data_IF_895107556028
#
_entry.id   IF_895107556028
#
_cell.length_a   1.000
_cell.length_b   1.000
_cell.length_c   1.000
_cell.angle_alpha   90.00
_cell.angle_beta   90.00
_cell.angle_gamma   90.00
#
_symmetry.space_group_name_H-M   'P 1'
#
loop_
_entity.id
_entity.type
_entity.pdbx_description
1 polymer ?
#
# COMPACT_ATOMS: atom_id res chain seq x y z
N UNK A 1 -6.53 27.29 -14.69
CA UNK A 1 -5.82 28.82 -14.08
C UNK A 1 -5.63 28.49 -12.76
N UNK A 2 -5.73 27.85 -11.66
CA UNK A 2 -4.78 27.68 -10.56
C UNK A 2 -3.37 27.03 -10.85
N UNK A 3 -2.89 25.96 -11.42
CA UNK A 3 -1.41 25.42 -12.19
C UNK A 3 -1.05 25.91 -12.85
N UNK A 4 -1.44 27.13 -13.72
CA UNK A 4 -0.69 28.14 -14.35
C UNK A 4 -0.38 29.10 -13.30
N UNK A 5 -1.11 29.07 -12.62
CA UNK A 5 -0.27 30.40 -11.07
C UNK A 5 0.32 29.79 -10.36
N UNK A 6 1.01 28.35 -10.74
CA UNK A 6 1.44 27.65 -9.15
C UNK A 6 0.83 27.55 -7.81
N UNK A 7 0.07 28.04 -7.93
CA UNK A 7 -0.90 27.83 -6.52
C UNK A 7 -1.65 26.07 -5.84
N UNK A 8 -0.25 25.58 -5.31
CA UNK A 8 -0.94 24.52 -5.06
C UNK A 8 -2.11 24.24 -4.06
N UNK A 9 -2.94 22.97 -3.83
CA UNK A 9 -4.41 22.69 -3.51
C UNK A 9 -4.37 22.85 -1.91
N UNK A 10 -5.06 22.97 -1.24
CA UNK A 10 -5.54 24.09 0.13
C UNK A 10 -5.41 22.38 0.87
N UNK A 11 -5.46 21.91 2.06
CA UNK A 11 -5.66 20.92 3.06
C UNK A 11 -7.51 19.98 2.55
N UNK A 12 -8.08 21.27 2.64
CA UNK A 12 -9.28 21.09 2.59
C UNK A 12 -9.95 20.93 1.10
N UNK A 13 -9.20 21.05 0.54
CA UNK A 13 -9.56 20.69 -1.29
C UNK A 13 -8.91 18.90 -1.32
N UNK A 14 -7.44 19.28 -0.61
CA UNK A 14 -6.92 17.63 -0.81
C UNK A 14 -8.15 17.05 0.01
N UNK A 15 -8.70 16.89 1.06
CA UNK A 15 -9.62 16.71 1.91
C UNK A 15 -10.70 15.61 1.31
N UNK A 16 -11.06 16.98 0.06
CA UNK A 16 -12.57 16.55 -0.78
C UNK A 16 -11.93 15.46 -1.83
N UNK A 17 -11.09 15.86 -2.43
CA UNK A 17 -10.52 14.87 -3.16
C UNK A 17 -9.88 13.05 -2.73
N UNK A 18 -9.22 12.88 -1.68
CA UNK A 18 -8.86 11.94 -0.97
C UNK A 18 -10.59 11.37 -0.24
N UNK A 19 -11.60 11.82 -0.57
CA UNK A 19 -12.57 11.24 -0.04
C UNK A 19 -13.61 10.74 -1.63
N UNK A 20 -13.45 11.87 -2.34
CA UNK A 20 -13.94 11.13 -3.39
C UNK A 20 -13.31 10.10 -4.32
N UNK A 21 -11.54 9.68 -4.21
CA UNK A 21 -10.67 8.79 -4.82
C UNK A 21 -11.25 7.23 -4.04
N UNK A 22 -11.64 7.48 -2.72
CA UNK A 22 -12.01 6.48 -1.79
C UNK A 22 -13.43 5.72 -2.08
N UNK A 23 -14.38 6.54 -2.57
CA UNK A 23 -15.73 6.81 -3.14
C UNK A 23 -15.69 5.87 -4.19
N UNK A 24 -15.42 6.35 -5.23
CA UNK A 24 -14.92 5.83 -6.69
C UNK A 24 -14.25 4.62 -6.20
N UNK A 25 -12.90 4.31 -6.08
CA UNK A 25 -12.73 3.39 -5.54
C UNK A 25 -12.75 2.00 -5.01
N UNK A 26 -13.88 2.11 -4.28
CA UNK A 26 -14.60 1.39 -3.28
C UNK A 26 -15.51 1.03 -4.43
N UNK A 27 -16.24 1.55 -4.88
CA UNK A 27 -17.56 1.47 -6.55
C UNK A 27 -16.76 0.03 -7.09
N UNK A 28 -15.57 0.41 -7.60
CA UNK A 28 -15.32 0.06 -8.97
C UNK A 28 -14.58 -1.34 -7.97
N UNK A 29 -14.05 -1.24 -7.20
CA UNK A 29 -13.59 -2.47 -6.42
C UNK A 29 -14.92 -3.76 -6.10
N UNK A 30 -16.00 -2.97 -5.50
CA UNK A 30 -17.72 -4.04 -5.04
C UNK A 30 -17.58 -4.44 -6.47
N UNK A 31 -17.97 -4.16 -7.65
CA UNK A 31 -17.75 -4.19 -9.07
C UNK A 31 -17.03 -5.51 -9.64
N UNK A 32 -15.94 -5.42 -9.42
CA UNK A 32 -14.65 -6.54 -9.37
C UNK A 32 -15.13 -7.82 -8.81
N UNK A 33 -14.16 -8.61 -8.82
CA UNK A 33 -13.91 -10.34 -8.74
C UNK A 33 -12.83 -10.09 -7.22
N UNK A 34 -12.40 -8.65 -7.18
CA UNK A 34 -11.36 -8.34 -6.22
C UNK A 34 -11.72 -9.01 -4.90
N UNK A 35 -12.87 -8.47 -4.29
CA UNK A 35 -13.51 -9.05 -2.90
C UNK A 35 -13.74 -10.75 -2.39
N UNK A 36 -13.46 -11.22 -3.69
CA UNK A 36 -13.80 -12.80 -3.76
C UNK A 36 -12.30 -13.47 -3.28
N UNK A 37 -11.03 -12.74 -3.42
CA UNK A 37 -10.02 -13.68 -3.21
C UNK A 37 -9.60 -14.12 -1.93
N UNK A 38 -9.20 -14.71 -1.87
CA UNK A 38 -9.12 -15.66 0.11
C UNK A 38 -8.22 -14.67 0.65
N UNK A 39 -7.40 -14.01 0.07
CA UNK A 39 -6.33 -13.28 0.79
C UNK A 39 -6.97 -12.51 1.29
N UNK A 40 -8.39 -11.33 1.25
CA UNK A 40 -8.54 -10.40 1.51
C UNK A 40 -9.61 -10.71 2.98
N UNK A 41 -9.58 -12.04 2.95
CA UNK A 41 -10.90 -12.43 4.62
C UNK A 41 -9.56 -12.36 5.28
N UNK A 42 -8.44 -11.66 5.65
CA UNK A 42 -7.27 -11.00 6.63
C UNK A 42 -7.83 -9.49 6.71
N UNK A 43 -8.27 -8.98 5.69
CA UNK A 43 -8.92 -7.31 5.80
C UNK A 43 -10.23 -7.19 6.49
N UNK A 44 -11.25 -8.27 5.94
CA UNK A 44 -12.29 -8.25 6.78
C UNK A 44 -12.54 -8.70 8.13
N UNK A 45 -11.44 -9.75 8.10
CA UNK A 45 -11.52 -10.13 9.89
C UNK A 45 -10.43 -9.18 10.75
N UNK A 46 -10.11 -8.68 10.41
CA UNK A 46 -9.26 -7.45 10.63
C UNK A 46 -10.21 -5.64 10.99
N UNK A 47 -11.25 -6.17 10.02
CA UNK A 47 -12.22 -4.93 10.17
C UNK A 47 -13.09 -4.89 11.79
N UNK A 48 -13.18 -6.24 12.29
CA UNK A 48 -13.74 -6.00 13.12
C UNK A 48 -13.23 -6.17 14.72
N UNK A 49 -13.69 -6.21 15.65
CA UNK A 49 -13.05 -6.76 16.95
C UNK A 49 -12.56 -7.93 17.30
N UNK A 50 -11.13 -8.28 17.90
CA UNK A 50 -11.17 -9.39 17.63
C UNK A 50 -11.54 -10.37 18.46
N UNK A 51 -12.03 -9.86 19.62
CA UNK A 51 -13.44 -11.07 20.19
C UNK A 51 -14.05 -11.26 19.67
N UNK A 52 -14.75 -10.36 18.52
CA UNK A 52 -16.04 -11.30 17.54
C UNK A 52 -15.68 -11.93 16.58
N UNK A 53 -14.23 -11.61 15.92
CA UNK A 53 -13.50 -11.92 14.53
C UNK A 53 -13.25 -13.59 14.86
N UNK A 54 -13.17 -13.74 16.20
CA UNK A 54 -12.86 -15.01 16.61
C UNK A 54 -14.07 -15.94 17.09
N UNK A 55 -14.78 -15.35 17.61
CA UNK A 55 -16.33 -16.03 17.76
C UNK A 55 -17.43 -16.31 17.11
N UNK A 56 -17.09 -15.13 15.98
CA UNK A 56 -18.59 -15.48 14.96
C UNK A 56 -17.61 -15.14 13.35
N UNK A 57 -16.70 -16.54 13.39
CA UNK A 57 -15.46 -16.17 12.61
C UNK A 57 -16.21 -16.67 10.91
N UNK A 58 -17.46 -17.60 10.71
CA UNK A 58 -18.35 -18.65 10.08
C UNK A 58 -19.27 -17.04 9.54
N UNK A 59 -20.01 -16.64 10.41
CA UNK A 59 -21.09 -15.54 10.26
C UNK A 59 -20.55 -14.35 9.74
N UNK A 60 -19.25 -14.30 9.90
CA UNK A 60 -18.48 -12.99 9.43
C UNK A 60 -17.97 -13.11 7.83
N UNK A 61 -17.55 -14.33 7.46
CA UNK A 61 -17.66 -14.41 6.39
C UNK A 61 -18.59 -14.96 5.20
N UNK A 62 -19.62 -15.40 5.89
CA UNK A 62 -21.14 -15.79 4.90
C UNK A 62 -21.61 -14.61 5.10
N UNK A 63 -21.38 -13.39 5.39
CA UNK A 63 -21.91 -12.28 5.83
C UNK A 63 -22.72 -11.41 4.33
N UNK A 64 -23.74 -11.10 3.91
CA UNK A 64 -23.85 -10.52 3.14
C UNK A 64 -23.41 -9.27 2.18
N UNK A 65 -22.68 -8.56 3.54
CA UNK A 65 -22.02 -7.07 2.84
C UNK A 65 -20.04 -7.72 3.17
N UNK A 66 -19.68 -9.00 3.34
CA UNK A 66 -18.81 -9.00 3.01
C UNK A 66 -17.77 -8.41 2.04
N UNK A 67 -18.21 -8.31 0.57
CA UNK A 67 -17.57 -7.56 -0.13
C UNK A 67 -17.51 -5.97 0.20
N UNK A 68 -18.42 -5.24 0.42
CA UNK A 68 -18.64 -4.59 0.96
C UNK A 68 -17.42 -3.82 1.71
N UNK A 69 -17.51 -4.35 2.86
CA UNK A 69 -16.48 -4.14 3.57
C UNK A 69 -14.93 -4.37 3.72
N UNK A 70 -14.67 -5.68 2.43
CA UNK A 70 -13.27 -5.90 2.01
C UNK A 70 -13.21 -4.63 0.90
N UNK A 71 -13.86 -4.15 0.45
CA UNK A 71 -13.98 -3.00 -0.29
C UNK A 71 -13.78 -1.81 0.52
N UNK A 72 -14.48 -1.20 0.92
CA UNK A 72 -13.78 -0.12 2.03
C UNK A 72 -12.38 -0.05 2.93
N UNK A 73 -12.30 -1.44 3.31
CA UNK A 73 -11.05 -1.71 4.23
C UNK A 73 -10.14 -1.06 3.24
N UNK A 74 -9.95 -1.83 2.19
CA UNK A 74 -8.66 -1.50 1.09
C UNK A 74 -8.98 -0.54 0.37
N UNK A 75 -10.21 0.20 -0.14
CA UNK A 75 -10.24 1.02 -0.88
C UNK A 75 -9.20 2.59 0.27
N UNK A 76 -9.42 2.74 1.22
CA UNK A 76 -9.14 3.37 2.80
C UNK A 76 -7.66 3.19 2.74
N UNK A 77 -7.19 1.92 3.28
CA UNK A 77 -5.49 1.41 3.12
C UNK A 77 -5.01 2.22 1.84
N UNK A 78 -5.34 1.79 0.64
CA UNK A 78 -4.83 2.30 -0.65
C UNK A 78 -4.38 3.41 -0.77
N UNK A 79 -5.82 4.19 -0.73
CA UNK A 79 -5.62 5.36 -1.40
C UNK A 79 -5.08 6.59 0.16
N UNK A 80 -5.25 5.89 1.36
CA UNK A 80 -4.55 6.43 2.71
C UNK A 80 -2.95 6.22 2.47
N UNK A 81 -2.25 5.40 1.95
CA UNK A 81 -0.95 5.05 1.35
C UNK A 81 -0.87 5.94 -0.02
N UNK A 82 -1.60 5.35 -1.13
CA UNK A 82 -0.98 5.96 -2.03
C UNK A 82 -1.36 7.20 -2.30
N UNK A 83 -2.34 7.91 -1.96
CA UNK A 83 -2.90 9.12 -2.38
C UNK A 83 -4.20 9.13 -3.38
N UNK A 84 -4.57 10.25 -2.97
CA UNK A 84 -6.06 10.56 -4.11
C UNK A 84 -6.30 9.56 -5.39
N UNK A 85 -4.44 9.86 -5.95
CA UNK A 85 -4.11 9.70 -7.33
C UNK A 85 -3.60 8.54 -8.04
N UNK A 86 -3.31 7.75 -6.87
CA UNK A 86 -2.71 6.55 -7.15
C UNK A 86 -3.07 5.36 -8.25
N UNK A 87 -4.21 5.20 -8.07
CA UNK A 87 -5.55 4.02 -8.89
C UNK A 87 -5.25 4.95 -10.17
N UNK A 88 -5.71 5.97 -10.35
CA UNK A 88 -5.42 6.70 -11.83
C UNK A 88 -4.19 6.55 -12.99
N UNK A 89 -3.22 7.15 -11.79
CA UNK A 89 -1.93 7.48 -12.52
C UNK A 89 -1.38 5.66 -12.97
N UNK A 90 -1.58 4.92 -12.37
CA UNK A 90 -1.11 3.37 -12.06
C UNK A 90 -1.82 3.02 -14.05
N UNK A 91 -3.06 3.24 -14.02
CA UNK A 91 -4.19 3.00 -14.59
C UNK A 91 -3.93 3.62 -16.44
N UNK A 92 -3.79 4.94 -16.23
CA UNK A 92 -2.41 5.58 -17.00
C UNK A 92 -1.63 5.72 -17.63
N UNK A 93 -0.70 4.70 -16.97
CA UNK A 93 0.66 4.79 -17.17
C UNK A 93 1.00 2.83 -17.76
N UNK A 94 0.13 2.59 -17.13
CA UNK A 94 0.10 0.47 -17.14
C UNK A 94 -0.94 0.09 -18.47
N UNK A 95 -2.22 0.61 -18.36
CA UNK A 95 -3.73 0.48 -19.25
C UNK A 95 -4.38 -0.65 -18.53
N UNK A 96 -3.96 -1.35 -17.19
CA UNK A 96 -4.22 -1.83 -16.35
C UNK A 96 -5.48 -1.47 -15.75
N UNK A 97 -6.35 -2.47 -15.54
CA UNK A 97 -8.23 -2.10 -14.29
C UNK A 97 -7.65 -1.67 -13.11
N UNK A 98 -8.45 -0.61 -12.52
CA UNK A 98 -8.50 -0.17 -11.01
C UNK A 98 -8.00 -1.67 -10.08
N UNK A 99 -8.97 -2.83 -10.37
CA UNK A 99 -9.12 -4.29 -9.55
C UNK A 99 -7.29 -4.92 -9.85
N UNK A 100 -6.85 -4.48 -11.14
CA UNK A 100 -5.44 -5.03 -10.87
C UNK A 100 -4.36 -4.05 -10.02
N UNK A 101 -4.55 -2.97 -10.53
CA UNK A 101 -3.80 -2.03 -9.57
C UNK A 101 -3.90 -2.21 -8.19
N UNK A 102 -5.33 -2.97 -7.26
CA UNK A 102 -5.88 -3.18 -6.28
C UNK A 102 -4.75 -4.65 -5.67
N UNK A 103 -4.82 -5.49 -6.61
CA UNK A 103 -4.24 -6.92 -6.55
C UNK A 103 -2.88 -6.65 -6.25
N UNK A 104 -2.34 -5.82 -7.31
CA UNK A 104 -0.99 -5.36 -7.00
C UNK A 104 -0.36 -4.71 -5.68
N UNK A 105 -1.60 -3.78 -5.35
CA UNK A 105 -0.93 -3.18 -3.92
C UNK A 105 -1.45 -4.12 -2.80
N UNK A 106 -1.94 -4.72 -2.83
CA UNK A 106 -2.03 -6.18 -2.04
C UNK A 106 -0.81 -6.92 -1.65
N UNK A 107 -0.45 -7.30 -3.10
CA UNK A 107 1.20 -7.88 -3.29
C UNK A 107 2.38 -7.18 -2.49
N UNK A 108 2.38 -5.55 -2.85
CA UNK A 108 3.42 -5.04 -2.74
C UNK A 108 3.31 -4.71 -0.79
N UNK A 109 1.98 -4.56 -0.43
CA UNK A 109 1.65 -3.94 0.82
C UNK A 109 2.10 -4.74 1.48
N UNK A 110 1.44 -6.74 1.38
CA UNK A 110 1.97 -7.91 2.01
C UNK A 110 3.36 -8.48 1.65
N UNK A 111 3.43 -8.56 0.61
CA UNK A 111 4.75 -8.91 0.25
C UNK A 111 6.09 -8.48 1.16
N UNK A 112 6.46 -7.38 1.11
CA UNK A 112 6.92 -6.18 2.13
C UNK A 112 6.89 -6.00 3.42
N UNK A 113 5.66 -6.53 4.36
CA UNK A 113 5.37 -6.20 5.00
C UNK A 113 4.77 -5.12 5.96
N UNK A 114 4.90 -4.11 4.71
CA UNK A 114 4.29 -3.05 4.94
C UNK A 114 3.62 -2.36 6.28
N UNK A 115 2.90 -3.52 6.94
CA UNK A 115 1.87 -3.14 7.61
C UNK A 115 2.43 -2.97 9.27
N UNK A 116 3.99 -3.72 9.10
CA UNK A 116 4.44 -4.01 10.28
C UNK A 116 5.85 -2.66 10.54
N UNK A 117 6.10 -2.04 9.21
CA UNK A 117 6.88 -1.23 9.08
C UNK A 117 6.30 0.28 9.49
N UNK A 118 4.82 0.39 8.64
CA UNK A 118 4.55 1.32 9.70
C UNK A 118 3.98 1.48 11.29
N UNK A 119 4.09 0.28 11.24
CA UNK A 119 3.80 0.31 13.31
C UNK A 119 4.96 0.88 13.66
N UNK A 120 6.03 0.73 12.85
CA UNK A 120 7.14 0.81 13.98
C UNK A 120 7.65 2.47 13.33
N UNK A 121 7.12 3.11 12.18
CA UNK A 121 7.15 4.42 11.84
C UNK A 121 6.54 5.17 13.06
N UNK A 122 5.32 4.55 12.99
CA UNK A 122 4.13 5.54 14.01
C UNK A 122 4.71 5.03 15.74
N UNK A 123 5.46 4.10 15.80
CA UNK A 123 5.90 4.21 17.34
C UNK A 123 7.23 5.34 17.61
N UNK A 124 7.25 6.00 15.98
CA UNK A 124 8.37 7.23 16.26
C UNK A 124 7.77 8.42 16.66
N UNK A 125 6.48 8.63 16.93
CA UNK A 125 5.61 9.86 16.99
C UNK A 125 6.04 10.23 17.97
N UNK A 126 6.06 11.69 17.92
CA UNK A 126 6.50 12.67 19.19
C UNK A 126 7.84 12.18 20.00
N UNK A 127 8.98 11.02 19.05
CA UNK A 127 10.27 10.68 19.32
C UNK A 127 11.48 11.67 18.40
N UNK A 128 10.63 11.54 17.47
CA UNK A 128 11.44 12.20 16.45
C UNK A 128 10.79 13.67 15.66
N UNK A 129 11.61 14.59 14.91
CA UNK A 129 11.47 15.40 14.05
C UNK A 129 10.09 15.17 13.12
N UNK A 130 9.23 15.61 13.55
CA UNK A 130 7.83 15.26 12.63
C UNK A 130 8.10 15.79 10.66
N UNK A 131 8.83 16.31 10.62
CA UNK A 131 9.36 16.08 9.10
C UNK A 131 10.14 15.01 8.59
N UNK A 132 10.84 14.60 9.20
CA UNK A 132 11.97 13.18 9.53
C UNK A 132 10.84 12.41 9.13
N UNK A 133 10.06 11.98 10.47
CA UNK A 133 8.43 11.12 10.33
C UNK A 133 7.71 11.12 8.78
N UNK A 134 7.49 12.66 8.30
CA UNK A 134 6.61 12.95 7.20
C UNK A 134 7.54 12.15 6.15
N UNK A 135 9.22 12.08 5.64
CA UNK A 135 9.86 11.67 5.44
C UNK A 135 9.92 9.82 5.28
N UNK A 136 10.29 9.39 6.05
CA UNK A 136 10.17 7.97 5.99
C UNK A 136 8.59 7.75 5.88
N UNK A 137 7.42 7.81 5.90
CA UNK A 137 6.06 7.83 5.33
C UNK A 137 5.98 7.97 3.71
N UNK A 138 6.74 9.14 3.48
CA UNK A 138 6.84 9.61 1.55
C UNK A 138 7.99 8.33 1.46
N UNK A 139 8.65 8.07 1.78
CA UNK A 139 9.69 6.89 1.20
C UNK A 139 8.81 5.67 1.31
N UNK A 140 8.40 5.41 1.68
CA UNK A 140 7.18 3.86 1.79
C UNK A 140 6.34 3.95 0.58
N UNK A 141 5.57 5.37 0.71
CA UNK A 141 4.65 5.71 -0.28
C UNK A 141 5.41 5.89 -2.20
N UNK A 142 6.48 5.83 -1.87
CA UNK A 142 7.25 5.38 -3.13
C UNK A 142 7.67 4.81 -3.71
N UNK A 143 8.07 3.72 -2.54
CA UNK A 143 8.22 2.38 -2.69
C UNK A 143 7.22 1.68 -3.47
N UNK A 144 5.91 1.89 -2.81
CA UNK A 144 4.82 1.13 -3.53
C UNK A 144 4.19 1.59 -4.45
N UNK A 145 4.19 3.07 -5.28
CA UNK A 145 4.18 3.14 -6.44
C UNK A 145 4.99 2.97 -7.81
N UNK A 146 6.17 2.44 -7.27
CA UNK A 146 7.55 2.18 -8.06
C UNK A 146 7.23 0.86 -8.40
N UNK A 147 7.14 0.35 -7.25
CA UNK A 147 6.66 -1.16 -7.25
C UNK A 147 5.49 -1.66 -7.93
N UNK A 148 4.49 -0.65 -7.54
CA UNK A 148 3.40 -1.31 -8.30
C UNK A 148 2.70 -0.81 -9.99
N UNK A 149 3.74 0.04 -10.22
CA UNK A 149 3.99 0.48 -11.56
C UNK A 149 5.16 -0.26 -12.23
N UNK A 150 6.12 -0.77 -11.99
CA UNK A 150 7.00 -2.21 -12.50
C UNK A 150 5.99 -3.55 -12.45
N UNK A 151 5.18 -3.54 -11.53
CA UNK A 151 4.56 -5.05 -11.24
C UNK A 151 3.60 -5.16 -12.12
N UNK A 152 3.10 -4.35 -12.28
CA UNK A 152 1.92 -4.00 -14.16
C UNK A 152 2.43 -4.09 -14.95
N UNK A 153 3.35 -3.43 -14.96
CA UNK A 153 4.17 -3.56 -16.86
C UNK A 153 5.02 -4.78 -16.53
N UNK A 154 5.19 -5.64 -16.04
CA UNK A 154 6.36 -6.75 -16.10
C UNK A 154 5.19 -8.30 -16.00
N UNK A 155 4.37 -8.14 -14.95
CA UNK A 155 3.68 -9.38 -14.74
C UNK A 155 2.45 -9.90 -15.99
N UNK A 156 3.18 -11.33 -16.27
CA UNK A 156 2.16 -11.86 -17.14
C UNK A 156 1.58 -13.12 -16.43
N UNK A 157 1.83 -13.42 -15.18
CA UNK A 157 1.18 -14.58 -14.49
C UNK A 157 0.11 -14.85 -13.97
N UNK A 158 -0.23 -15.59 -14.06
CA UNK A 158 -1.94 -15.72 -13.35
C UNK A 158 -2.40 -16.17 -11.80
N UNK A 159 -0.65 -16.11 -11.33
CA UNK A 159 -1.22 -16.87 -9.64
C UNK A 159 -1.81 -16.32 -9.01
N UNK A 160 -2.65 -16.99 -8.23
CA UNK A 160 -3.29 -16.57 -7.24
C UNK A 160 -2.69 -15.39 -6.06
N UNK A 161 -3.00 -14.50 -6.06
CA UNK A 161 -2.89 -13.18 -5.21
C UNK A 161 -2.00 -13.87 -3.67
N UNK A 162 -2.51 -14.44 -2.86
CA UNK A 162 -2.01 -15.07 -1.54
C UNK A 162 -0.35 -15.57 -2.02
N UNK A 163 -0.76 -16.75 -3.40
CA UNK A 163 0.66 -17.38 -3.80
C UNK A 163 2.02 -16.19 -4.41
N UNK A 164 1.51 -14.98 -5.23
CA UNK A 164 2.48 -14.35 -5.50
C UNK A 164 3.17 -13.26 -4.48
N UNK A 165 2.40 -12.68 -3.42
CA UNK A 165 2.52 -12.46 -1.89
C UNK A 165 3.72 -13.60 -1.12
N UNK A 166 3.19 -14.71 -1.07
CA UNK A 166 4.25 -15.83 -0.49
C UNK A 166 5.69 -15.44 -1.30
N UNK A 167 5.47 -15.61 -2.48
CA UNK A 167 6.98 -15.70 -3.72
C UNK A 167 7.39 -14.77 -3.19
N UNK A 168 6.90 -13.40 -3.30
CA UNK A 168 7.83 -12.11 -2.55
C UNK A 168 8.43 -12.22 -1.45
N UNK A 169 7.40 -12.60 -0.41
CA UNK A 169 8.14 -13.27 1.19
C UNK A 169 9.26 -13.45 1.09
N UNK A 170 9.27 -14.70 0.22
CA UNK A 170 10.43 -15.74 0.19
C UNK A 170 11.39 -15.45 -0.05
N UNK A 171 11.42 -14.32 -1.39
CA UNK A 171 12.36 -13.94 -2.46
C UNK A 171 13.34 -13.14 -1.15
N UNK A 172 12.37 -11.86 -0.43
CA UNK A 172 12.90 -10.89 0.62
C UNK A 172 13.55 -11.55 1.53
N UNK A 173 13.05 -12.79 2.45
CA UNK A 173 14.06 -13.18 3.37
C UNK A 173 15.26 -13.62 2.64
N UNK A 174 15.58 -14.04 1.72
CA UNK A 174 16.11 -14.98 0.54
C UNK A 174 17.57 -13.62 0.48
N UNK A 175 17.28 -12.72 -0.49
CA UNK A 175 17.56 -11.87 -0.55
C UNK A 175 17.91 -10.77 0.50
N UNK A 176 17.06 -10.01 1.16
CA UNK A 176 17.07 -8.95 1.91
C UNK A 176 19.09 -8.85 2.46
N UNK A 177 19.06 -10.46 3.50
CA UNK A 177 20.56 -10.26 4.26
C UNK A 177 21.84 -9.94 3.17
N UNK A 178 21.75 -10.22 2.45
CA UNK A 178 22.35 -10.37 1.38
C UNK A 178 22.31 -9.00 0.19
N UNK A 179 21.62 -8.45 0.37
CA UNK A 179 20.87 -7.25 -1.04
C UNK A 179 22.32 -6.27 -1.20
N UNK A 180 23.02 -6.02 0.00
CA UNK A 180 23.46 -4.63 0.39
C UNK A 180 24.97 -5.41 0.41
N UNK A 181 25.82 -6.13 0.32
CA UNK A 181 26.57 -6.85 -0.37
C UNK A 181 26.66 -7.25 -1.53
N UNK A 182 25.33 -7.09 -2.07
CA UNK A 182 25.18 -7.72 -4.00
C UNK A 182 24.94 -5.93 -4.79
N UNK A 183 25.35 -5.30 -3.89
CA UNK A 183 24.65 -3.75 -4.80
C UNK A 183 26.19 -3.42 -4.87
N UNK A 184 25.95 -2.49 -6.12
CA UNK A 184 27.81 -2.47 -6.82
C UNK A 184 28.08 -0.57 -5.65
N UNK A 185 29.05 -0.26 -5.55
CA UNK A 185 29.89 0.42 -4.45
C UNK A 185 29.56 1.80 -4.46
N UNK A 186 28.80 2.44 -5.50
CA UNK A 186 27.93 3.51 -5.25
C UNK A 186 26.50 3.47 -4.84
N UNK A 187 25.89 2.73 -4.71
CA UNK A 187 24.59 2.48 -4.30
C UNK A 187 24.53 1.65 -2.87
N UNK A 188 25.54 1.39 -2.25
CA UNK A 188 26.12 1.01 -1.07
C UNK A 188 25.87 2.33 -0.11
N UNK A 189 26.96 3.66 -0.94
CA UNK A 189 27.37 4.83 0.13
C UNK A 189 25.97 4.95 0.17
N UNK A 190 25.78 5.45 -1.19
CA UNK A 190 24.06 5.98 -1.14
C UNK A 190 23.23 5.62 0.08
N UNK A 191 22.87 4.42 0.10
CA UNK A 191 22.17 3.46 1.25
C UNK A 191 22.84 4.07 2.62
N UNK A 192 24.03 3.92 2.94
CA UNK A 192 24.70 4.40 4.11
C UNK A 192 24.39 6.19 4.24
N UNK A 193 24.77 6.82 3.42
CA UNK A 193 24.56 7.89 3.53
C UNK A 193 23.46 8.50 3.86
N UNK A 194 22.10 8.08 3.37
CA UNK A 194 20.32 7.79 3.58
C UNK A 194 20.13 7.14 5.36
N UNK A 195 21.25 6.34 5.80
CA UNK A 195 21.00 5.95 7.13
C UNK A 195 21.58 6.84 7.91
N UNK A 196 22.88 7.07 7.32
CA UNK A 196 23.51 8.29 8.51
C UNK A 196 22.30 9.79 8.81
N UNK A 197 21.79 9.84 7.47
CA UNK A 197 21.06 11.42 7.56
C UNK A 197 19.84 11.11 8.42
N UNK A 198 19.08 9.65 8.40
CA UNK A 198 18.13 9.42 9.33
C UNK A 198 18.36 9.23 11.07
N UNK A 199 19.60 8.87 10.78
CA UNK A 199 20.18 9.11 12.50
C UNK A 199 20.20 9.88 12.47
N UNK A 200 21.06 11.14 12.39
CA UNK A 200 21.57 12.26 12.54
C UNK A 200 20.19 13.21 12.86
N UNK A 201 19.10 12.81 12.63
CA UNK A 201 18.31 13.73 12.61
C UNK A 201 16.89 13.47 13.81
N UNK A 202 17.29 12.31 13.96
CA UNK A 202 16.61 11.13 15.53
C UNK A 202 16.19 10.44 14.94
#
# INVERSE_FOLDING_TARGET
EREARGEPLTRAELGVLLAYAKIVLFSDIVASDVPDEPHFDRDLMGYFPERMAKKFAGEIRDHRLRREIIARVVANDLVNRGGPSFVNRLQEATGRPAADVVRTFAVVRDGFALPALYREIDALDNQIDGQIQLDLYQSVSRLIFVTSGWYLKNEAGSAPLGQRIVELQEARKALEPKLVSLLPAFSRERIEERRQGLFKGG
#
